data_IF_952049295579
#
_entry.id   IF_952049295579
#
_cell.length_a   1.000
_cell.length_b   1.000
_cell.length_c   1.000
_cell.angle_alpha   90.00
_cell.angle_beta   90.00
_cell.angle_gamma   90.00
#
_symmetry.space_group_name_H-M   'P 1'
#
loop_
_entity.id
_entity.type
_entity.pdbx_description
1 polymer ?
#
# COMPACT_ATOMS: atom_id res chain seq x y z
N UNK A 1 -2.20 3.28 -45.91
CA UNK A 1 -3.50 2.76 -45.60
C UNK A 1 -2.88 2.11 -44.79
N UNK A 2 -2.28 2.15 -43.30
CA UNK A 2 -1.55 2.13 -42.30
C UNK A 2 -2.90 0.63 -41.47
N UNK A 3 -2.62 -0.61 -41.80
CA UNK A 3 -3.80 -1.25 -41.06
C UNK A 3 -3.49 -1.57 -39.26
N UNK A 4 -4.84 -1.13 -38.77
CA UNK A 4 -4.96 -1.05 -37.49
C UNK A 4 -4.94 -2.69 -36.91
N UNK A 5 -3.56 -3.03 -35.79
CA UNK A 5 -3.14 -4.09 -34.91
C UNK A 5 -4.05 -4.37 -34.43
N UNK A 6 -4.63 -5.28 -34.54
CA UNK A 6 -5.86 -5.83 -33.36
C UNK A 6 -5.02 -6.76 -32.39
N UNK A 7 -4.49 -6.65 -30.80
CA UNK A 7 -4.41 -7.02 -30.09
C UNK A 7 -5.60 -7.77 -29.07
N UNK A 8 -5.14 -8.92 -28.73
CA UNK A 8 -6.45 -9.24 -27.53
C UNK A 8 -5.50 -9.63 -26.11
N UNK A 9 -6.19 -9.03 -25.13
CA UNK A 9 -5.58 -8.79 -23.69
C UNK A 9 -6.18 -9.11 -22.85
N UNK A 10 -5.89 -10.16 -22.02
CA UNK A 10 -6.47 -10.97 -20.75
C UNK A 10 -7.51 -9.86 -19.91
N UNK A 11 -8.35 -10.11 -19.83
CA UNK A 11 -9.03 -8.77 -18.74
C UNK A 11 -8.70 -9.26 -17.31
N UNK A 12 -8.32 -10.25 -16.95
CA UNK A 12 -8.13 -11.40 -15.88
C UNK A 12 -6.94 -11.07 -14.82
N UNK A 13 -5.73 -10.96 -15.76
CA UNK A 13 -3.94 -10.96 -15.98
C UNK A 13 -3.11 -10.19 -16.99
N UNK A 14 -3.96 -9.14 -17.78
CA UNK A 14 -3.20 -8.31 -18.62
C UNK A 14 -2.58 -9.36 -19.50
N UNK A 15 -2.32 -10.64 -19.64
CA UNK A 15 -1.64 -11.22 -20.66
C UNK A 15 -2.16 -10.49 -22.04
N UNK A 16 -0.95 -10.12 -22.98
CA UNK A 16 -0.95 -10.17 -24.49
C UNK A 16 -1.19 -11.33 -25.46
N UNK A 17 -1.63 -11.39 -26.23
CA UNK A 17 -1.58 -11.85 -27.88
C UNK A 17 -1.83 -11.71 -29.05
N UNK A 18 -1.57 -12.03 -29.76
CA UNK A 18 -2.00 -12.00 -31.41
C UNK A 18 -3.30 -12.37 -31.66
N UNK A 19 -3.85 -12.95 -30.90
CA UNK A 19 -4.96 -13.79 -31.48
C UNK A 19 -5.65 -14.36 -30.26
N UNK A 20 -7.24 -14.22 -30.58
CA UNK A 20 -8.06 -14.63 -29.14
C UNK A 20 -7.60 -16.16 -28.71
N UNK A 21 -8.03 -16.36 -27.71
CA UNK A 21 -7.94 -17.67 -27.42
C UNK A 21 -8.98 -17.56 -26.09
N UNK A 22 -9.40 -18.81 -26.14
CA UNK A 22 -10.75 -19.57 -25.02
C UNK A 22 -9.79 -19.90 -23.57
N UNK A 23 -9.05 -20.04 -23.14
CA UNK A 23 -8.26 -19.56 -22.08
C UNK A 23 -6.92 -19.26 -22.52
N UNK A 24 -6.77 -18.61 -20.89
CA UNK A 24 -5.47 -17.90 -20.62
C UNK A 24 -4.18 -18.56 -20.17
N UNK A 25 -3.16 -18.51 -20.93
CA UNK A 25 -1.81 -19.43 -21.17
C UNK A 25 -1.46 -19.27 -19.21
N UNK A 26 -1.57 -17.53 -19.36
CA UNK A 26 -0.53 -17.50 -17.69
C UNK A 26 -1.70 -17.57 -16.96
N UNK A 27 -3.20 -17.00 -16.90
CA UNK A 27 -4.14 -17.63 -15.49
C UNK A 27 -4.88 -18.60 -15.35
N UNK A 28 -4.83 -19.05 -16.60
CA UNK A 28 -5.69 -20.38 -16.84
C UNK A 28 -7.30 -20.10 -16.96
N UNK A 29 -7.79 -18.50 -16.56
CA UNK A 29 -9.62 -18.21 -16.92
C UNK A 29 -9.68 -18.29 -18.46
N UNK A 30 -11.27 -18.94 -18.62
CA UNK A 30 -11.45 -19.08 -20.02
C UNK A 30 -12.50 -17.45 -19.87
N UNK A 31 -12.36 -17.61 -21.39
CA UNK A 31 -13.55 -16.75 -22.09
C UNK A 31 -12.90 -15.25 -21.39
N UNK A 32 -11.45 -14.89 -21.04
CA UNK A 32 -10.61 -13.43 -20.40
C UNK A 32 -10.18 -12.96 -21.67
N UNK A 33 -10.51 -13.04 -22.56
CA UNK A 33 -9.30 -12.28 -23.86
C UNK A 33 -10.82 -11.37 -24.55
N UNK A 34 -10.40 -9.87 -24.79
CA UNK A 34 -10.90 -8.70 -25.01
C UNK A 34 -10.00 -8.27 -26.19
N UNK A 35 -10.32 -7.99 -27.05
CA UNK A 35 -10.13 -7.35 -28.30
C UNK A 35 -9.98 -5.37 -28.19
N UNK A 36 -8.78 -5.26 -28.43
CA UNK A 36 -7.54 -4.16 -28.15
C UNK A 36 -7.47 -3.64 -29.92
N UNK A 37 -8.01 -2.43 -29.82
CA UNK A 37 -7.18 -1.96 -31.41
C UNK A 37 -6.43 -0.88 -31.30
N UNK A 38 -4.99 -1.01 -31.62
CA UNK A 38 -3.88 -0.28 -31.73
C UNK A 38 -3.99 0.78 -32.74
N UNK A 39 -4.10 1.93 -32.65
CA UNK A 39 -4.22 2.73 -33.41
C UNK A 39 -2.71 2.82 -33.87
N UNK A 40 -2.42 2.68 -34.90
CA UNK A 40 -1.38 2.79 -36.22
C UNK A 40 -0.80 4.27 -36.04
N UNK A 41 -0.10 4.58 -35.31
CA UNK A 41 0.64 5.55 -35.19
C UNK A 41 1.21 6.48 -36.77
N UNK A 42 0.62 7.42 -37.46
CA UNK A 42 0.86 8.17 -38.53
C UNK A 42 2.10 9.12 -38.20
N UNK A 43 3.11 8.57 -38.71
CA UNK A 43 4.27 9.17 -38.61
C UNK A 43 4.59 9.91 -39.29
N UNK A 44 4.36 11.57 -38.73
CA UNK A 44 4.33 12.79 -39.69
C UNK A 44 6.17 13.13 -39.47
N UNK A 45 6.81 12.79 -40.61
CA UNK A 45 8.28 13.49 -40.81
C UNK A 45 7.89 15.20 -41.24
N UNK A 46 8.28 15.63 -39.85
CA UNK A 46 8.53 16.49 -39.62
C UNK A 46 9.20 17.03 -38.27
N UNK A 47 10.25 16.98 -37.75
CA UNK A 47 11.35 17.56 -36.87
C UNK A 47 12.60 16.84 -36.65
N UNK A 48 13.28 17.27 -37.59
CA UNK A 48 15.24 17.39 -37.39
C UNK A 48 15.40 18.62 -36.91
N UNK A 49 15.69 19.12 -35.85
CA UNK A 49 16.00 20.40 -34.54
C UNK A 49 15.09 20.80 -33.69
N UNK A 50 14.92 19.36 -32.53
CA UNK A 50 14.21 20.15 -31.65
C UNK A 50 15.04 19.72 -30.09
N UNK A 51 15.42 19.39 -29.18
CA UNK A 51 15.99 18.82 -28.34
C UNK A 51 15.07 17.94 -27.27
N UNK A 52 15.22 17.07 -27.65
CA UNK A 52 14.27 15.70 -26.93
C UNK A 52 13.63 16.16 -25.56
N UNK A 53 12.64 16.66 -24.98
CA UNK A 53 11.91 16.70 -24.14
C UNK A 53 10.77 15.47 -23.95
N UNK A 54 11.45 14.20 -23.76
CA UNK A 54 10.10 13.39 -23.87
C UNK A 54 9.51 13.64 -22.33
N UNK A 55 8.11 14.20 -22.92
CA UNK A 55 7.04 14.74 -21.34
C UNK A 55 6.28 13.25 -21.68
N UNK A 56 6.60 12.78 -20.51
CA UNK A 56 5.50 11.42 -19.73
C UNK A 56 4.76 12.34 -19.27
N UNK A 57 3.44 12.17 -19.14
CA UNK A 57 2.46 13.06 -18.77
C UNK A 57 2.55 12.26 -17.62
N UNK A 58 1.59 13.03 -16.70
CA UNK A 58 1.19 13.08 -15.93
C UNK A 58 1.06 12.68 -14.97
N UNK A 59 1.99 12.36 -14.03
CA UNK A 59 2.07 12.32 -12.61
C UNK A 59 3.34 12.98 -11.83
N UNK A 60 4.54 12.99 -12.39
CA UNK A 60 5.35 13.69 -11.86
C UNK A 60 5.49 14.79 -11.37
N UNK A 61 4.51 16.11 -12.05
CA UNK A 61 4.89 17.09 -11.22
C UNK A 61 3.88 17.62 -10.26
N UNK A 62 3.22 16.46 -9.11
CA UNK A 62 2.22 17.24 -7.30
C UNK A 62 3.05 16.78 -6.91
N UNK A 63 4.39 16.47 -6.82
CA UNK A 63 5.59 16.15 -5.59
C UNK A 63 6.22 17.47 -5.53
N UNK A 64 5.70 18.99 -5.30
CA UNK A 64 6.99 19.75 -5.19
C UNK A 64 7.45 20.20 -3.70
N UNK A 65 7.79 18.71 -3.52
CA UNK A 65 9.11 19.01 -2.39
C UNK A 65 10.52 18.78 -3.13
N UNK A 66 11.40 19.87 -2.34
CA UNK A 66 12.48 20.34 -2.26
C UNK A 66 13.74 18.97 -2.29
N UNK A 67 13.20 18.06 -2.75
CA UNK A 67 14.78 17.29 -3.84
C UNK A 67 14.64 17.30 -4.89
N UNK A 68 15.66 17.89 -5.82
CA UNK A 68 15.95 18.06 -7.08
C UNK A 68 15.85 16.92 -8.17
N UNK A 69 15.40 17.29 -8.76
CA UNK A 69 15.08 16.11 -9.79
C UNK A 69 16.66 16.03 -10.37
N UNK A 70 17.12 15.16 -9.27
CA UNK A 70 18.19 14.18 -9.97
C UNK A 70 17.79 13.45 -11.29
N UNK A 71 17.98 13.74 -12.08
CA UNK A 71 18.49 12.57 -13.40
C UNK A 71 19.25 11.48 -12.53
N UNK A 72 18.43 10.41 -12.53
CA UNK A 72 19.16 9.48 -11.99
C UNK A 72 20.47 9.01 -12.35
N UNK A 73 21.51 9.64 -12.47
CA UNK A 73 23.13 9.48 -12.59
C UNK A 73 23.33 8.40 -12.07
N UNK A 74 24.19 7.30 -12.41
CA UNK A 74 24.87 5.91 -12.67
C UNK A 74 26.03 6.56 -10.75
N UNK A 75 25.93 5.90 -10.40
CA UNK A 75 27.15 6.51 -9.03
C UNK A 75 27.64 5.04 -8.53
N UNK A 76 29.01 5.36 -8.51
CA UNK A 76 29.60 4.28 -7.97
C UNK A 76 29.62 3.53 -6.45
N UNK A 77 29.26 3.01 -6.20
CA UNK A 77 28.77 2.05 -4.76
C UNK A 77 29.56 2.71 -3.76
N UNK A 78 31.19 2.78 -3.59
CA UNK A 78 31.79 3.31 -2.75
C UNK A 78 31.60 4.92 -2.61
N UNK A 79 30.79 5.74 -3.36
CA UNK A 79 30.38 6.98 -3.30
C UNK A 79 29.26 7.18 -2.70
N UNK A 80 28.71 5.69 -2.45
CA UNK A 80 27.19 5.87 -1.70
C UNK A 80 27.34 5.96 0.09
N UNK A 81 27.20 7.07 0.61
CA UNK A 81 27.37 6.81 2.22
C UNK A 81 26.13 6.26 2.30
N UNK A 82 26.47 4.91 2.81
CA UNK A 82 26.01 3.92 4.01
C UNK A 82 25.68 5.20 4.97
N UNK A 83 24.52 6.00 5.39
CA UNK A 83 23.62 6.34 6.62
C UNK A 83 22.65 5.68 6.61
N UNK A 84 22.93 5.03 8.25
CA UNK A 84 22.10 4.42 8.80
C UNK A 84 21.03 5.13 8.51
N UNK A 85 19.79 5.11 8.11
CA UNK A 85 18.65 5.60 8.20
C UNK A 85 18.04 4.78 9.60
N UNK A 86 17.73 5.22 10.84
CA UNK A 86 16.82 4.91 11.48
C UNK A 86 15.66 4.23 11.34
N UNK A 87 15.32 2.75 12.19
CA UNK A 87 14.26 2.23 11.64
C UNK A 87 13.31 2.97 12.69
N UNK A 88 11.84 3.26 11.56
CA UNK A 88 10.67 3.39 12.57
C UNK A 88 10.72 2.50 13.71
N UNK A 89 10.77 2.60 14.64
CA UNK A 89 10.15 1.97 15.76
C UNK A 89 8.11 1.82 16.27
N UNK A 90 7.47 0.68 15.24
CA UNK A 90 6.31 0.69 15.61
C UNK A 90 5.56 0.12 17.03
N UNK A 91 6.22 0.88 17.71
CA UNK A 91 5.53 0.80 19.54
C UNK A 91 5.23 -0.28 19.48
N UNK A 92 5.27 -1.11 18.96
CA UNK A 92 4.90 -2.75 19.55
C UNK A 92 6.55 -4.25 18.83
N UNK A 93 6.94 -4.51 19.79
CA UNK A 93 7.88 -5.65 19.99
C UNK A 93 7.77 -6.60 18.95
N UNK A 94 6.45 -7.53 18.68
CA UNK A 94 6.65 -8.18 18.02
C UNK A 94 6.51 -7.91 16.49
N UNK A 95 5.84 -6.65 16.39
CA UNK A 95 6.38 -5.97 14.72
C UNK A 95 7.53 -5.37 14.63
N UNK A 96 7.94 -5.20 15.27
CA UNK A 96 9.40 -4.65 14.98
C UNK A 96 10.39 -6.17 14.88
N UNK A 97 10.28 -7.09 15.85
CA UNK A 97 10.71 -8.11 15.75
C UNK A 97 11.04 -8.66 14.48
N UNK A 98 9.57 -9.14 13.88
CA UNK A 98 8.66 -9.40 12.23
C UNK A 98 9.80 -8.53 11.43
N UNK A 99 9.74 -7.10 11.62
CA UNK A 99 10.25 -6.35 10.79
C UNK A 99 12.08 -6.40 10.35
N UNK A 100 12.52 -6.63 11.52
CA UNK A 100 13.75 -6.67 11.62
C UNK A 100 14.18 -5.58 12.85
N UNK A 101 13.86 -5.14 13.48
CA UNK A 101 13.87 -4.00 13.91
C UNK A 101 13.90 -3.02 13.93
N UNK A 102 12.37 -2.54 12.91
CA UNK A 102 11.17 -1.53 12.75
C UNK A 102 11.55 -1.15 11.15
N UNK A 103 10.08 -0.17 10.94
CA UNK A 103 9.94 -0.05 9.95
C UNK A 103 11.38 0.91 9.06
N UNK A 104 11.19 0.29 7.75
CA UNK A 104 12.56 1.55 6.94
C UNK A 104 11.85 2.86 6.41
N UNK A 105 12.68 3.71 6.22
CA UNK A 105 11.67 4.93 5.57
C UNK A 105 11.78 4.34 3.99
N UNK A 106 10.40 5.22 3.10
CA UNK A 106 10.13 4.90 2.10
C UNK A 106 10.08 3.04 1.58
N UNK A 107 10.03 2.63 2.47
CA UNK A 107 9.70 1.17 2.50
C UNK A 107 7.77 1.03 2.05
N UNK A 108 7.54 -0.18 1.51
CA UNK A 108 6.57 -0.83 1.44
C UNK A 108 6.22 -1.94 1.66
N UNK A 109 5.10 -2.19 3.09
CA UNK A 109 5.13 -3.26 3.93
C UNK A 109 3.25 -3.94 3.76
N UNK A 110 3.28 -5.21 3.20
CA UNK A 110 1.98 -5.77 3.01
C UNK A 110 1.48 -6.54 4.29
N UNK A 111 0.46 -6.29 5.24
CA UNK A 111 0.24 -6.94 5.76
C UNK A 111 -1.04 -7.71 5.55
N UNK A 112 -0.48 -8.88 5.17
CA UNK A 112 -1.51 -10.10 5.16
C UNK A 112 -2.34 -11.01 6.08
N UNK A 113 -3.23 -11.50 5.24
CA UNK A 113 -4.11 -12.44 6.72
C UNK A 113 -5.31 -12.80 5.83
N UNK A 114 -6.18 -13.33 6.37
CA UNK A 114 -7.57 -14.17 6.42
C UNK A 114 -8.68 -12.88 6.97
N UNK A 115 -9.82 -12.57 6.09
CA UNK A 115 -10.57 -11.88 6.59
C UNK A 115 -11.18 -11.56 8.47
N UNK A 116 -11.01 -11.01 8.83
CA UNK A 116 -11.38 -11.02 10.11
C UNK A 116 -10.72 -11.59 11.35
N UNK A 117 -9.02 -11.96 10.72
CA UNK A 117 -7.65 -12.34 11.80
C UNK A 117 -7.40 -11.12 12.58
N UNK A 118 -7.70 -9.95 11.96
CA UNK A 118 -7.61 -8.62 13.16
C UNK A 118 -6.29 -7.79 12.79
N UNK A 119 -6.32 -7.86 11.13
CA UNK A 119 -5.20 -7.00 10.75
C UNK A 119 -5.34 -5.03 10.62
N UNK A 120 -6.63 -4.92 10.79
CA UNK A 120 -6.97 -3.84 10.86
C UNK A 120 -6.65 -3.24 12.16
N UNK A 121 -7.23 -3.39 13.56
CA UNK A 121 -7.27 -3.69 15.03
C UNK A 121 -6.10 -3.36 15.09
N UNK A 122 -4.81 -4.84 14.94
CA UNK A 122 -3.33 -4.85 14.81
C UNK A 122 -3.21 -3.15 14.65
N UNK A 123 -2.93 -3.14 13.02
CA UNK A 123 -2.84 -2.02 12.44
C UNK A 123 -2.84 -0.36 13.22
N UNK A 124 -4.06 -0.37 13.83
CA UNK A 124 -5.18 0.97 14.43
C UNK A 124 -4.32 0.83 16.03
N UNK A 125 -4.12 -0.24 16.42
CA UNK A 125 -3.77 -0.57 18.00
C UNK A 125 -2.06 0.08 18.07
N UNK A 126 -1.44 -0.02 17.18
CA UNK A 126 0.05 0.27 16.41
C UNK A 126 0.00 1.67 16.76
N UNK A 127 -0.52 1.82 15.60
CA UNK A 127 -0.46 3.59 15.08
C UNK A 127 -1.24 4.68 16.48
N UNK A 128 -1.84 3.72 17.39
CA UNK A 128 -2.82 4.86 18.24
C UNK A 128 -1.10 4.76 19.23
N UNK A 129 -0.12 3.82 19.31
CA UNK A 129 0.82 3.99 20.04
C UNK A 129 2.07 5.11 19.56
N UNK A 130 2.15 5.13 18.21
CA UNK A 130 3.02 6.17 17.52
C UNK A 130 2.90 7.45 17.38
N UNK A 131 2.47 8.66 18.96
CA UNK A 131 2.14 9.55 18.93
C UNK A 131 3.21 10.64 18.18
N UNK A 132 4.18 10.50 18.42
CA UNK A 132 5.42 11.00 17.97
C UNK A 132 5.59 11.23 16.32
N UNK A 133 4.52 10.50 15.36
CA UNK A 133 3.90 11.02 14.30
C UNK A 133 3.06 11.16 14.05
N UNK A 134 3.62 11.60 12.86
CA UNK A 134 2.10 11.96 11.85
C UNK A 134 1.65 10.83 10.90
N UNK A 135 0.69 9.98 10.74
CA UNK A 135 -0.01 9.25 10.59
C UNK A 135 -1.38 9.20 9.65
N UNK A 136 -1.46 9.03 7.98
CA UNK A 136 -2.75 9.11 7.33
C UNK A 136 -2.93 7.43 7.18
N UNK A 137 -4.29 7.38 7.74
CA UNK A 137 -4.85 6.14 7.67
C UNK A 137 -6.25 6.22 7.02
N UNK A 138 -5.61 5.49 5.44
CA UNK A 138 -6.79 5.84 4.37
C UNK A 138 -7.73 4.28 4.88
N UNK A 139 -8.84 4.58 4.68
CA UNK A 139 -9.99 3.29 4.63
C UNK A 139 -10.64 3.72 3.30
N UNK A 140 -10.98 2.24 2.24
CA UNK A 140 -11.94 2.42 1.87
C UNK A 140 -13.42 0.85 2.03
N UNK A 141 -12.85 0.44 3.35
CA UNK A 141 -13.90 -0.70 3.65
C UNK A 141 -15.21 0.39 4.87
N UNK A 142 -14.56 1.03 5.56
CA UNK A 142 -15.09 1.73 6.86
C UNK A 142 -15.20 3.19 6.89
N UNK A 143 -16.07 3.46 7.43
CA UNK A 143 -16.54 4.82 7.93
C UNK A 143 -15.55 5.69 8.47
N UNK A 144 -15.20 7.14 8.99
CA UNK A 144 -14.47 7.40 9.76
C UNK A 144 -14.93 7.02 10.99
N UNK A 145 -16.29 7.34 11.48
CA UNK A 145 -17.08 6.96 13.01
C UNK A 145 -16.82 5.71 13.23
N UNK A 146 -16.57 4.71 12.26
CA UNK A 146 -16.59 2.64 12.48
C UNK A 146 -15.08 2.88 12.95
N UNK A 147 -14.05 4.01 12.27
CA UNK A 147 -12.68 4.19 13.05
C UNK A 147 -12.58 4.45 14.20
N UNK A 148 -13.24 5.67 14.25
CA UNK A 148 -13.49 6.34 15.73
C UNK A 148 -13.73 5.20 16.57
N UNK A 149 -14.59 4.95 16.66
CA UNK A 149 -15.43 3.77 17.39
C UNK A 149 -14.20 2.85 18.05
N UNK A 150 -13.75 2.09 17.12
CA UNK A 150 -12.29 1.20 17.38
C UNK A 150 -11.92 1.51 17.80
N UNK A 151 -10.97 3.01 17.66
CA UNK A 151 -9.83 3.28 18.10
C UNK A 151 -10.23 3.91 19.66
N UNK A 152 -10.86 4.50 20.13
CA UNK A 152 -11.84 4.96 21.71
C UNK A 152 -11.76 3.41 22.36
N UNK A 153 -12.21 2.07 21.47
CA UNK A 153 -12.51 0.72 22.39
C UNK A 153 -11.10 0.18 22.51
N UNK A 154 -10.16 0.50 21.80
CA UNK A 154 -8.87 -0.24 21.86
C UNK A 154 -7.98 0.94 23.00
N UNK A 155 -7.90 2.27 22.66
CA UNK A 155 -7.38 3.23 24.03
C UNK A 155 -7.71 2.77 25.17
N UNK A 156 -9.04 2.61 25.35
CA UNK A 156 -9.63 1.93 26.91
C UNK A 156 -9.18 0.33 27.31
N UNK A 157 -8.98 -0.53 25.93
CA UNK A 157 -8.58 -1.40 26.56
C UNK A 157 -6.84 -1.69 26.92
N UNK A 158 -6.37 -0.54 26.05
CA UNK A 158 -5.00 -0.33 26.92
C UNK A 158 -4.28 0.12 27.93
N UNK A 159 -5.73 0.82 28.16
CA UNK A 159 -5.85 1.74 29.87
C UNK A 159 -6.24 0.67 30.98
N UNK A 160 -7.17 0.20 30.75
CA UNK A 160 -7.00 -0.99 31.67
C UNK A 160 -5.93 -2.21 31.91
N UNK A 161 -5.14 -2.45 30.84
CA UNK A 161 -3.56 -2.89 30.94
C UNK A 161 -2.42 -2.45 31.46
N UNK A 162 -3.06 -1.27 31.45
CA UNK A 162 -1.68 -0.17 31.91
C UNK A 162 -1.84 0.37 33.59
N UNK A 163 -3.29 -0.07 33.97
CA UNK A 163 -2.95 0.94 34.84
C UNK A 163 -4.07 -0.66 37.10
N UNK A 164 -4.09 -1.68 36.14
CA UNK A 164 -3.89 -2.93 36.97
C UNK A 164 -5.40 -2.60 37.94
N UNK A 165 -6.62 -2.63 37.39
CA UNK A 165 -7.87 -3.01 37.25
C UNK A 165 -8.36 -2.84 39.04
N UNK A 166 -8.97 -1.06 38.55
CA UNK A 166 -9.73 -0.53 39.80
C UNK A 166 -10.78 0.37 38.59
N UNK A 167 -12.36 -0.06 38.93
CA UNK A 167 -13.29 -0.21 38.52
C UNK A 167 -13.59 1.41 38.09
N UNK A 168 -13.10 2.17 39.12
CA UNK A 168 -13.45 3.47 39.05
C UNK A 168 -12.21 4.45 38.28
N UNK A 169 -11.83 3.57 37.96
CA UNK A 169 -11.11 4.58 36.65
C UNK A 169 -11.73 5.01 35.07
N UNK A 170 -13.02 4.03 34.46
CA UNK A 170 -13.58 4.13 33.32
C UNK A 170 -14.37 5.44 33.36
N UNK A 171 -14.76 6.47 34.44
CA UNK A 171 -14.91 7.51 33.90
C UNK A 171 -14.13 8.51 33.76
N UNK A 172 -12.83 8.64 34.14
CA UNK A 172 -11.48 9.49 34.47
C UNK A 172 -11.28 9.51 32.95
N UNK A 173 -11.08 7.74 32.43
CA UNK A 173 -10.74 7.41 31.16
C UNK A 173 -11.52 8.04 29.52
N UNK A 174 -12.49 8.59 30.27
CA UNK A 174 -13.28 8.94 28.82
C UNK A 174 -13.30 10.91 28.65
N UNK A 175 -13.09 10.99 29.50
CA UNK A 175 -12.25 12.82 29.80
C UNK A 175 -10.32 13.23 29.08
N UNK A 176 -9.76 12.22 28.97
CA UNK A 176 -8.66 12.01 28.19
C UNK A 176 -8.27 11.92 26.61
N UNK A 177 -9.39 11.62 26.10
CA UNK A 177 -9.29 11.51 24.92
C UNK A 177 -9.77 12.52 23.57
N UNK A 178 -9.57 13.84 24.01
CA UNK A 178 -9.37 14.61 23.58
C UNK A 178 -7.73 15.06 23.45
N UNK A 179 -7.40 15.09 22.47
CA UNK A 179 -5.90 15.01 22.08
C UNK A 179 -5.27 13.48 22.14
N UNK A 180 -5.64 12.58 22.45
CA UNK A 180 -5.47 11.44 22.15
C UNK A 180 -4.88 10.26 20.73
N UNK A 181 -5.53 11.48 19.82
CA UNK A 181 -5.27 10.85 18.51
C UNK A 181 -5.13 11.92 17.01
N UNK A 182 -4.76 13.14 17.81
CA UNK A 182 -4.45 14.29 17.34
C UNK A 182 -3.34 14.16 16.02
N UNK A 183 -2.46 13.01 16.12
CA UNK A 183 -1.17 12.30 15.30
C UNK A 183 -2.24 11.63 13.98
N UNK A 184 -3.19 10.93 14.21
CA UNK A 184 -4.05 10.34 13.22
C UNK A 184 -5.33 10.98 12.51
N UNK A 185 -4.74 11.17 10.92
CA UNK A 185 -5.74 11.65 10.19
C UNK A 185 -6.81 10.40 9.37
N UNK A 186 -8.01 10.28 9.49
CA UNK A 186 -8.61 9.51 8.96
C UNK A 186 -9.12 9.69 7.43
N UNK A 187 -8.88 9.17 6.11
CA UNK A 187 -9.06 9.52 5.17
C UNK A 187 -9.92 8.27 4.37
N UNK A 188 -11.37 8.27 3.83
CA UNK A 188 -12.37 7.37 3.68
C UNK A 188 -12.42 8.14 2.11
N UNK A 189 -11.20 7.44 1.79
CA UNK A 189 -11.36 7.53 0.10
C UNK A 189 -10.29 6.05 -0.71
N UNK A 190 -11.13 5.98 -2.00
CA UNK A 190 -10.85 5.23 -2.88
C UNK A 190 -10.03 5.34 -3.87
N UNK A 191 -9.95 6.38 -4.64
CA UNK A 191 -9.52 6.80 -5.79
C UNK A 191 -8.31 7.26 -5.23
N UNK A 192 -7.15 6.50 -5.95
CA UNK A 192 -5.13 6.96 -5.48
C UNK A 192 -5.01 8.19 -5.63
N UNK A 193 -5.74 8.69 -6.82
CA UNK A 193 -5.07 10.37 -7.40
C UNK A 193 -5.62 11.84 -6.20
N UNK A 194 -6.95 11.25 -5.29
CA UNK A 194 -7.35 12.13 -4.39
C UNK A 194 -6.54 11.74 -3.06
N UNK A 195 -5.94 10.04 -2.83
CA UNK A 195 -5.41 10.53 -1.83
C UNK A 195 -4.30 10.61 -2.10
N UNK A 196 -3.20 10.82 -3.14
CA UNK A 196 -2.20 11.52 -3.07
C UNK A 196 -2.18 12.94 -3.14
N UNK A 197 -3.52 13.81 -3.33
CA UNK A 197 -3.68 14.86 -3.50
C UNK A 197 -3.99 15.20 -1.66
N UNK A 198 -4.28 14.74 -1.21
CA UNK A 198 -4.86 14.95 0.13
C UNK A 198 -3.31 14.47 1.24
N UNK A 199 -2.19 13.63 0.77
CA UNK A 199 -1.07 13.21 1.52
C UNK A 199 -0.29 14.49 1.17
N UNK A 200 -0.29 15.49 0.49
CA UNK A 200 0.50 16.69 0.39
C UNK A 200 -0.23 17.79 1.35
N UNK A 201 -1.85 17.88 1.57
CA UNK A 201 -2.17 18.22 2.77
C UNK A 201 -1.57 18.21 4.07
N UNK A 202 -1.55 16.52 3.95
CA UNK A 202 -1.72 16.02 5.69
C UNK A 202 0.05 16.31 6.13
N UNK A 203 0.90 16.48 5.02
CA UNK A 203 2.02 15.80 5.25
C UNK A 203 2.43 14.57 6.47
N UNK A 204 2.02 13.59 5.79
CA UNK A 204 2.30 12.47 7.05
C UNK A 204 3.89 11.84 6.83
N UNK A 205 3.83 11.13 7.62
CA UNK A 205 5.44 10.62 7.76
C UNK A 205 5.33 9.08 7.82
N UNK A 206 4.18 8.14 7.90
CA UNK A 206 3.70 7.11 7.72
C UNK A 206 2.11 6.84 7.06
N UNK A 207 1.90 5.57 5.86
CA UNK A 207 0.50 5.82 5.08
C UNK A 207 0.25 4.43 5.83
N UNK A 208 -0.93 4.16 6.45
CA UNK A 208 -1.46 2.72 5.96
C UNK A 208 -2.57 2.80 5.15
N UNK A 209 -2.96 2.09 4.10
CA UNK A 209 -3.60 1.59 3.52
C UNK A 209 -5.02 0.60 3.60
N UNK A 210 -6.19 0.76 4.15
CA UNK A 210 -6.92 -0.51 4.77
C UNK A 210 -7.99 -0.33 3.82
N UNK A 211 -8.03 -1.49 3.14
CA UNK A 211 -7.44 -2.01 2.38
C UNK A 211 -6.70 -1.60 0.60
N UNK A 212 -5.92 -2.47 0.36
CA UNK A 212 -5.61 -2.13 -1.00
C UNK A 212 -6.34 -2.86 -2.26
N UNK A 213 -7.31 -3.62 -1.70
CA UNK A 213 -8.14 -4.16 -2.41
C UNK A 213 -9.53 -3.19 -2.97
N UNK A 214 -9.70 -2.12 -2.30
CA UNK A 214 -10.91 -1.06 -2.29
C UNK A 214 -10.12 -0.01 -3.28
N UNK A 215 -9.01 0.38 -3.29
CA UNK A 215 -7.94 0.89 -4.11
C UNK A 215 -8.34 1.08 -5.67
N UNK A 216 -8.43 2.15 -6.14
CA UNK A 216 -8.81 2.01 -7.40
C UNK A 216 -8.36 3.25 -8.24
N UNK A 217 -7.44 3.04 -9.61
CA UNK A 217 -6.75 3.97 -10.00
C UNK A 217 -7.48 4.55 -11.75
N UNK A 218 -7.66 5.58 -12.20
CA UNK A 218 -8.10 5.89 -12.96
C UNK A 218 -7.00 5.44 -14.53
N UNK A 219 -5.83 5.09 -14.00
CA UNK A 219 -4.91 4.69 -15.13
C UNK A 219 -5.23 3.54 -15.87
N UNK A 220 -6.37 2.80 -14.85
CA UNK A 220 -6.66 1.36 -15.46
C UNK A 220 -7.68 0.95 -15.47
N UNK A 221 -8.10 0.70 -16.80
CA UNK A 221 -9.33 0.88 -17.31
C UNK A 221 -10.07 -0.89 -17.20
N UNK A 222 -10.05 -1.13 -15.61
CA UNK A 222 -10.64 -2.26 -15.09
C UNK A 222 -11.29 -1.95 -13.54
N UNK A 223 -12.33 -3.18 -13.39
CA UNK A 223 -13.00 -2.77 -11.61
C UNK A 223 -12.38 -2.93 -10.81
N UNK A 224 -12.78 -1.77 -9.56
CA UNK A 224 -11.70 -1.79 -8.65
C UNK A 224 -11.73 -3.59 -7.94
N UNK A 225 -10.99 -3.76 -7.29
CA UNK A 225 -10.27 -5.09 -6.56
C UNK A 225 -9.95 -6.36 -7.47
N UNK A 226 -9.92 -6.08 -8.78
CA UNK A 226 -9.09 -6.52 -9.94
C UNK A 226 -7.74 -6.14 -9.63
N UNK A 227 -7.31 -7.59 -10.10
CA UNK A 227 -5.58 -8.02 -9.90
C UNK A 227 -5.04 -6.85 -11.05
N UNK A 228 -5.22 -5.99 -11.64
CA UNK A 228 -4.67 -5.52 -12.36
C UNK A 228 -4.69 -3.88 -11.54
N UNK A 229 -5.87 -3.33 -11.18
CA UNK A 229 -6.45 -2.29 -10.19
C UNK A 229 -4.90 -2.50 -9.16
N UNK A 230 -5.20 -3.71 -8.22
CA UNK A 230 -3.99 -3.83 -6.92
C UNK A 230 -2.88 -3.85 -7.54
N UNK A 231 -2.42 -4.25 -8.55
CA UNK A 231 -1.19 -4.12 -8.77
C UNK A 231 -0.81 -2.75 -9.12
N UNK A 232 -1.49 -2.22 -10.02
CA UNK A 232 -0.91 -0.74 -10.72
C UNK A 232 -0.91 0.42 -9.35
N UNK A 233 -2.18 0.18 -8.26
CA UNK A 233 -2.15 1.03 -6.59
C UNK A 233 -0.76 0.59 -5.89
N UNK A 234 -0.58 -0.50 -6.15
CA UNK A 234 0.57 -0.95 -5.33
C UNK A 234 2.07 -0.54 -5.87
N UNK A 235 1.60 -0.47 -7.59
CA UNK A 235 3.09 0.22 -8.21
C UNK A 235 3.20 1.28 -8.12
N UNK A 236 2.35 2.06 -7.90
CA UNK A 236 2.13 3.82 -7.71
C UNK A 236 2.62 4.34 -6.02
N UNK A 237 2.00 3.25 -5.61
CA UNK A 237 2.25 3.58 -3.93
C UNK A 237 3.78 2.82 -3.73
N UNK A 238 4.15 2.45 -4.41
CA UNK A 238 5.78 1.98 -4.12
C UNK A 238 6.58 2.84 -4.65
N UNK A 239 6.68 3.38 -6.05
CA UNK A 239 7.22 5.01 -6.60
C UNK A 239 7.03 5.85 -5.58
N UNK A 240 6.28 6.34 -4.88
CA UNK A 240 5.07 7.42 -4.33
C UNK A 240 5.94 7.28 -3.06
N UNK A 241 6.44 5.73 -1.89
CA UNK A 241 7.68 5.67 -1.19
C UNK A 241 8.97 5.84 -1.12
N UNK A 242 9.43 5.17 -2.56
CA UNK A 242 10.62 5.34 -2.51
C UNK A 242 11.61 6.98 -3.52
N UNK A 243 10.09 7.75 -3.48
CA UNK A 243 10.62 9.44 -4.13
C UNK A 243 10.31 10.26 -2.87
N UNK A 244 9.45 9.54 -1.56
CA UNK A 244 9.26 10.72 -1.10
C UNK A 244 9.77 10.18 0.30
N UNK A 245 10.00 9.11 0.79
CA UNK A 245 10.99 8.78 1.77
C UNK A 245 9.50 8.39 2.88
N UNK A 246 8.65 8.30 2.59
CA UNK A 246 7.74 8.06 3.62
C UNK A 246 7.11 6.21 3.45
N UNK A 247 7.03 5.63 4.50
CA UNK A 247 6.73 4.45 4.43
C UNK A 247 5.70 4.59 4.17
N UNK A 248 4.55 3.17 3.77
CA UNK A 248 3.82 2.69 3.35
C UNK A 248 3.22 1.35 3.97
N UNK A 249 2.33 0.73 4.66
CA UNK A 249 1.30 0.24 4.90
C UNK A 249 0.33 -0.55 4.51
N UNK A 250 0.54 -1.26 3.71
CA UNK A 250 -0.94 -2.11 3.02
C UNK A 250 -1.15 -3.38 3.97
N UNK A 251 -2.89 -3.04 4.29
CA UNK A 251 -3.26 -4.25 4.43
C UNK A 251 -3.97 -4.93 3.27
N UNK A 252 -4.17 -6.05 3.45
CA UNK A 252 -4.50 -7.17 1.94
C UNK A 252 -4.98 -8.52 2.65
N UNK A 253 -6.11 -8.77 1.89
CA UNK A 253 -7.01 -9.90 2.17
C UNK A 253 -6.01 -11.57 1.48
N UNK A 254 -5.84 -12.28 2.34
CA UNK A 254 -5.54 -13.51 1.37
C UNK A 254 -6.70 -14.52 1.37
N UNK A 255 -6.90 -15.52 0.65
CA UNK A 255 -7.91 -16.36 0.67
C UNK A 255 -7.69 -17.42 1.32
N UNK A 256 -8.25 -18.06 1.42
CA UNK A 256 -8.54 -19.64 2.25
C UNK A 256 -7.50 -20.92 2.09
N UNK A 257 -6.70 -20.26 0.82
CA UNK A 257 -5.69 -21.25 0.14
C UNK A 257 -4.45 -20.97 0.68
N UNK A 258 -4.26 -19.77 1.30
CA UNK A 258 -2.87 -19.03 1.37
C UNK A 258 -2.38 -18.20 0.93
N UNK A 259 -3.16 -17.95 -0.48
CA UNK A 259 -2.76 -17.25 -1.74
C UNK A 259 -3.23 -15.80 -1.35
N UNK A 260 -2.56 -14.84 -1.36
CA UNK A 260 -3.45 -13.07 -1.45
C UNK A 260 -4.58 -13.14 -2.53
N UNK A 261 -5.97 -13.00 -2.02
CA UNK A 261 -6.73 -12.71 -2.95
C UNK A 261 -6.64 -11.35 -3.84
N UNK A 262 -5.90 -11.89 -5.15
CA UNK A 262 -4.71 -11.03 -6.09
C UNK A 262 -3.22 -11.40 -5.98
N UNK A 263 -2.55 -11.68 -6.95
CA UNK A 263 -1.89 -12.97 -6.84
C UNK A 263 -0.64 -12.45 -6.16
N UNK A 264 0.41 -13.59 -6.34
CA UNK A 264 1.26 -13.29 -5.67
C UNK A 264 2.57 -12.34 -6.20
N UNK A 265 1.53 -11.53 -7.16
CA UNK A 265 2.24 -10.22 -7.52
C UNK A 265 2.52 -9.04 -6.54
N UNK A 266 1.65 -8.87 -6.04
CA UNK A 266 2.24 -8.21 -4.42
C UNK A 266 3.19 -8.30 -4.12
N UNK A 267 3.61 -9.69 -3.74
CA UNK A 267 5.10 -9.86 -2.48
C UNK A 267 6.28 -9.66 -3.76
N UNK A 268 6.23 -9.62 -5.15
CA UNK A 268 7.45 -9.02 -5.48
C UNK A 268 7.17 -7.43 -6.31
N UNK A 269 6.30 -6.92 -5.74
CA UNK A 269 5.94 -5.41 -5.70
C UNK A 269 6.91 -4.73 -4.37
N UNK A 270 6.29 -4.82 -3.15
CA UNK A 270 6.62 -4.89 -2.02
C UNK A 270 7.68 -5.58 -1.77
N UNK A 271 8.24 -4.63 -0.23
CA UNK A 271 9.24 -4.49 0.06
C UNK A 271 9.48 -5.88 0.89
N UNK A 272 8.38 -5.59 2.16
CA UNK A 272 8.04 -6.86 3.28
C UNK A 272 6.93 -7.24 2.79
N UNK A 273 6.86 -8.22 3.20
CA UNK A 273 5.42 -9.17 3.56
C UNK A 273 5.18 -9.83 4.95
N UNK A 274 4.44 -9.48 5.63
CA UNK A 274 4.30 -9.91 6.61
C UNK A 274 2.43 -10.72 6.53
N UNK A 275 2.42 -12.05 7.08
CA UNK A 275 1.42 -12.99 7.38
C UNK A 275 1.20 -13.11 8.95
N UNK A 276 -0.17 -12.53 8.97
CA UNK A 276 -1.19 -12.89 10.15
C UNK A 276 -2.06 -13.81 9.98
N UNK A 277 -1.55 -14.70 10.62
CA UNK A 277 -1.98 -16.12 10.82
C UNK A 277 -2.96 -16.28 11.96
N UNK A 278 -3.92 -17.09 12.27
CA UNK A 278 -4.22 -17.35 13.51
C UNK A 278 -5.17 -18.93 13.39
N UNK A 279 -4.67 -19.79 14.63
CA UNK A 279 -5.41 -20.96 15.07
C UNK A 279 -6.28 -20.90 15.52
N UNK A 280 -8.28 -22.12 14.46
CA UNK A 280 -9.01 -21.55 15.33
C UNK A 280 -9.10 -22.58 16.59
N UNK A 281 -8.26 -23.82 16.52
CA UNK A 281 -8.12 -24.26 17.83
C UNK A 281 -7.53 -23.80 19.03
N UNK A 282 -6.32 -22.89 18.69
CA UNK A 282 -5.58 -22.19 19.72
C UNK A 282 -6.07 -20.81 19.53
N UNK A 283 -5.98 -20.16 20.97
CA UNK A 283 -6.15 -18.56 20.52
C UNK A 283 -5.21 -17.56 21.06
N UNK A 284 -4.08 -18.09 19.57
CA UNK A 284 -3.32 -17.33 19.67
C UNK A 284 -3.35 -16.84 17.78
N UNK A 285 -2.43 -16.06 18.13
CA UNK A 285 -2.27 -15.16 16.36
C UNK A 285 -0.38 -15.31 16.26
N UNK A 286 -0.09 -15.19 14.78
CA UNK A 286 0.98 -15.16 14.69
C UNK A 286 1.23 -14.44 13.60
N UNK A 287 2.57 -13.46 13.59
CA UNK A 287 2.79 -12.51 12.93
C UNK A 287 4.16 -13.97 12.25
N UNK A 288 3.62 -13.34 10.87
CA UNK A 288 5.03 -14.64 10.06
C UNK A 288 5.63 -13.51 8.50
N UNK A 289 6.92 -13.06 8.94
CA UNK A 289 7.56 -12.52 7.95
C UNK A 289 8.00 -13.80 6.45
N UNK A 290 7.13 -13.42 5.98
CA UNK A 290 7.50 -13.81 4.87
C UNK A 290 8.44 -13.73 3.40
N UNK A 291 8.15 -12.67 3.69
CA UNK A 291 9.62 -11.68 2.68
C UNK A 291 10.35 -10.52 3.66
N UNK A 292 11.51 -10.15 3.73
CA UNK A 292 12.51 -8.99 3.69
C UNK A 292 13.43 -8.83 3.29
N UNK A 293 13.29 -7.71 2.62
CA UNK A 293 14.30 -6.94 2.02
C UNK A 293 15.73 -6.60 2.89
N UNK A 294 14.98 -6.07 3.81
CA UNK A 294 15.70 -5.69 5.53
C UNK A 294 16.05 -6.46 6.01
N UNK A 295 16.11 -7.43 6.43
CA UNK A 295 15.71 -7.94 7.55
C UNK A 295 15.74 -9.77 6.77
N UNK A 296 16.17 -10.59 8.25
CA UNK A 296 16.05 -11.95 8.06
C UNK A 296 14.39 -12.18 7.94
N UNK A 297 13.79 -13.52 7.42
CA UNK A 297 12.61 -13.92 7.59
C UNK A 297 13.12 -15.33 8.62
#
# INVERSE_FOLDING_TARGET
>A
MAKDKIAFVCSNCGQESAKWMGKCPSCGQWNTFKEIRIAADSGSQAAKNAGMTMRHGGAATMFGGQHSDHDAAPMKLRDISAIDEPRIDMRDEELNRVLGGGMVPGSITLLGGEPGIGKSTLTLQTILNMTDRRILYVSGEESAHQIKLRADRLAKGQAMLREGSSADTLETASLSSEGAFEHITVLCETQLEKIFSHIQEVAPQLIVIDSIQTIATEEVDSSPGSVSQVRECAASLLRFAKTSGIPVILIGHINKEGTLAGPKILEHIVDTVIQFEGDQHYMYRILRSIKNRFGST
#
